data_IF_947306493399
#
_entry.id   IF_947306493399
#
_cell.length_a   1.000
_cell.length_b   1.000
_cell.length_c   1.000
_cell.angle_alpha   90.00
_cell.angle_beta   90.00
_cell.angle_gamma   90.00
#
_symmetry.space_group_name_H-M   'P 1'
#
loop_
_entity.id
_entity.type
_entity.pdbx_description
1 polymer ?
#
# COMPACT_ATOMS: atom_id res chain seq x y z
N UNK A 1 7.80 -19.23 -8.96
CA UNK A 1 6.89 -18.58 -8.37
C UNK A 1 6.91 -16.88 -7.49
N UNK A 2 6.26 -16.14 -8.68
CA UNK A 2 6.74 -14.79 -8.92
C UNK A 2 6.07 -14.16 -7.25
N UNK A 3 6.70 -13.49 -6.62
CA UNK A 3 6.06 -12.91 -5.08
C UNK A 3 5.69 -11.12 -5.62
N UNK A 4 5.02 -10.81 -5.60
CA UNK A 4 4.57 -9.56 -5.88
C UNK A 4 4.64 -8.50 -4.89
N UNK A 5 4.95 -7.51 -4.47
CA UNK A 5 4.40 -6.71 -3.18
C UNK A 5 3.90 -4.93 -3.88
N UNK A 6 2.67 -4.32 -4.04
CA UNK A 6 2.47 -3.25 -4.20
C UNK A 6 2.17 -3.00 -2.95
N UNK A 7 3.51 -1.79 -2.83
CA UNK A 7 3.65 -0.72 -1.52
C UNK A 7 3.23 0.84 -2.27
N UNK A 8 2.39 1.18 -1.78
CA UNK A 8 2.03 2.48 -1.66
C UNK A 8 1.36 3.26 -0.79
N UNK A 9 1.97 4.99 -0.51
CA UNK A 9 1.63 5.68 0.12
C UNK A 9 0.05 6.52 -0.79
N UNK A 10 -0.62 7.04 -0.24
CA UNK A 10 -1.81 7.75 -0.67
C UNK A 10 -2.48 8.55 0.24
N UNK A 11 -2.48 10.08 0.38
CA UNK A 11 -2.68 10.74 1.09
C UNK A 11 -4.59 11.14 0.68
N UNK A 12 -5.03 11.64 -0.67
CA UNK A 12 -6.46 11.60 -0.77
C UNK A 12 -6.84 10.20 -1.53
N UNK A 13 -6.72 9.07 -1.81
CA UNK A 13 -7.01 7.38 -2.07
C UNK A 13 -7.40 7.27 -3.58
N UNK A 14 -6.34 8.29 -4.55
CA UNK A 14 -6.00 8.12 -5.89
C UNK A 14 -5.25 7.33 -5.92
N UNK A 15 -3.88 7.05 -5.40
CA UNK A 15 -3.24 6.36 -5.75
C UNK A 15 -3.14 4.79 -4.97
N UNK A 16 -4.70 4.95 -3.97
CA UNK A 16 -5.00 3.27 -3.25
C UNK A 16 -5.69 2.65 -4.56
N UNK A 17 -6.97 3.44 -5.44
CA UNK A 17 -7.51 3.49 -6.50
C UNK A 17 -6.08 2.44 -7.54
N UNK A 18 -5.27 3.14 -7.79
CA UNK A 18 -4.28 3.09 -8.94
C UNK A 18 -3.79 1.59 -8.29
N UNK A 19 -3.46 1.49 -7.15
CA UNK A 19 -2.52 0.35 -6.56
C UNK A 19 -3.32 -0.77 -6.14
N UNK A 20 -4.74 -0.79 -6.22
CA UNK A 20 -6.04 -1.98 -6.06
C UNK A 20 -5.70 -2.48 -8.49
N UNK A 21 -5.68 -1.53 -9.17
CA UNK A 21 -6.21 -1.89 -10.13
C UNK A 21 -4.43 -2.82 -10.79
N UNK A 22 -3.23 -2.19 -10.16
CA UNK A 22 -1.85 -2.69 -10.46
C UNK A 22 -2.02 -4.29 -9.86
N UNK A 23 -2.67 -4.78 -8.62
CA UNK A 23 -2.61 -5.88 -7.89
C UNK A 23 -3.30 -6.69 -8.11
N UNK A 24 -4.84 -5.74 -9.01
CA UNK A 24 -5.63 -6.66 -9.63
C UNK A 24 -4.93 -7.29 -11.29
N UNK A 25 -4.66 -6.30 -11.56
CA UNK A 25 -3.26 -6.86 -13.03
C UNK A 25 -2.57 -8.02 -12.79
N UNK A 26 -1.21 -8.03 -11.82
CA UNK A 26 -0.78 -8.85 -10.69
C UNK A 26 -1.51 -9.89 -11.04
N UNK A 27 -2.68 -10.33 -10.40
CA UNK A 27 -2.68 -11.16 -9.64
C UNK A 27 -3.68 -11.77 -11.11
N UNK A 28 -4.10 -11.22 -12.36
CA UNK A 28 -4.20 -11.86 -13.46
C UNK A 28 -2.99 -12.95 -14.14
N UNK A 29 -2.13 -12.81 -13.87
CA UNK A 29 -0.72 -13.83 -14.03
C UNK A 29 -0.68 -15.09 -13.06
N UNK A 30 -0.36 -16.33 -13.97
CA UNK A 30 -0.26 -17.30 -13.49
C UNK A 30 0.85 -17.67 -12.65
N UNK A 31 1.12 -17.77 -11.32
CA UNK A 31 2.01 -18.50 -10.39
C UNK A 31 2.25 -17.13 -9.61
N UNK A 32 1.70 -15.67 -9.88
CA UNK A 32 1.70 -14.70 -9.19
C UNK A 32 1.09 -14.31 -7.86
N UNK A 33 1.95 -14.45 -6.93
CA UNK A 33 1.75 -14.51 -5.27
C UNK A 33 1.43 -12.90 -4.95
N UNK A 34 0.36 -12.14 -4.99
CA UNK A 34 0.47 -10.55 -4.60
C UNK A 34 0.09 -9.93 -3.34
N UNK A 35 0.85 -8.94 -2.95
CA UNK A 35 0.23 -8.47 -2.17
C UNK A 35 0.13 -6.97 -2.23
N UNK A 36 -1.24 -6.24 -1.46
CA UNK A 36 -0.82 -5.17 -1.50
C UNK A 36 -1.12 -4.48 0.10
N UNK A 37 0.00 -3.75 0.08
CA UNK A 37 0.41 -2.97 1.53
C UNK A 37 0.49 -1.41 1.06
N UNK A 38 0.41 -0.56 2.64
CA UNK A 38 0.48 0.71 2.40
C UNK A 38 1.30 1.16 3.61
N UNK A 39 2.38 2.58 3.22
CA UNK A 39 3.34 3.64 4.02
C UNK A 39 2.58 3.72 5.22
N UNK A 40 2.89 3.78 6.35
CA UNK A 40 2.24 5.47 6.94
C UNK A 40 3.07 6.51 6.64
N UNK A 41 2.15 7.13 6.79
CA UNK A 41 2.58 8.85 6.14
C UNK A 41 3.32 9.61 7.46
N UNK A 42 3.97 10.41 7.36
CA UNK A 42 4.59 11.14 8.24
C UNK A 42 4.37 12.29 8.72
N UNK A 43 2.64 12.56 8.57
CA UNK A 43 2.49 13.96 8.46
C UNK A 43 2.14 13.48 10.08
N UNK A 44 1.49 14.79 10.92
CA UNK A 44 1.16 14.25 12.34
C UNK A 44 -0.65 14.40 11.92
N UNK A 45 -1.62 13.04 12.73
CA UNK A 45 -2.24 13.18 12.75
C UNK A 45 -3.66 13.80 12.23
N UNK A 46 -3.45 15.26 13.12
CA UNK A 46 -4.42 16.38 12.76
C UNK A 46 -4.04 17.08 11.33
N UNK A 47 -3.16 17.55 11.18
CA UNK A 47 -2.48 18.29 10.27
C UNK A 47 -3.10 17.10 8.91
N UNK A 48 -3.19 15.76 8.80
CA UNK A 48 -3.24 14.55 7.84
C UNK A 48 -5.13 15.39 7.87
N UNK A 49 -5.95 15.07 9.06
CA UNK A 49 -7.07 15.39 9.31
C UNK A 49 -7.82 16.68 8.70
N UNK A 50 -6.58 17.88 8.59
CA UNK A 50 -7.37 19.05 8.46
C UNK A 50 -6.93 19.29 6.79
N UNK A 51 -5.84 18.60 6.24
CA UNK A 51 -5.58 18.68 4.92
C UNK A 51 -6.53 17.95 4.11
N UNK A 52 -7.67 17.16 4.72
CA UNK A 52 -8.82 16.35 4.31
C UNK A 52 -7.88 15.04 3.43
N UNK A 53 -6.59 14.96 4.40
CA UNK A 53 -6.75 13.17 3.99
C UNK A 53 -8.04 12.06 4.57
N UNK A 54 -7.60 11.07 3.46
CA UNK A 54 -8.41 9.93 4.01
C UNK A 54 -7.95 8.55 4.55
N UNK A 55 -8.00 8.16 5.88
CA UNK A 55 -7.88 7.46 6.88
C UNK A 55 -8.03 6.06 6.91
N UNK A 56 -9.09 5.89 6.14
CA UNK A 56 -9.95 4.62 6.42
C UNK A 56 -9.69 4.19 4.91
N UNK A 57 -8.12 3.77 4.49
CA UNK A 57 -7.50 3.05 3.50
C UNK A 57 -7.75 1.06 3.91
N UNK A 58 -8.42 0.13 2.97
CA UNK A 58 -8.48 -0.78 3.09
C UNK A 58 -7.25 -1.87 3.55
N UNK A 59 -6.13 -1.29 2.22
CA UNK A 59 -4.68 -1.82 2.90
C UNK A 59 -4.27 -1.68 3.66
N UNK A 60 -3.47 -2.81 4.78
CA UNK A 60 -3.11 -2.69 6.00
C UNK A 60 -1.26 -2.11 6.01
N UNK A 61 -0.97 -1.58 7.09
CA UNK A 61 0.14 -0.56 6.87
C UNK A 61 1.32 -1.66 6.44
N UNK A 62 2.41 -1.97 5.92
CA UNK A 62 3.23 -2.84 5.81
C UNK A 62 4.37 -2.97 7.10
N UNK A 63 4.29 -3.68 7.60
CA UNK A 63 5.19 -4.35 8.77
C UNK A 63 6.60 -4.13 8.27
N UNK A 64 7.59 -3.51 9.00
CA UNK A 64 9.15 -3.03 8.59
C UNK A 64 9.49 -4.23 8.41
N UNK A 65 9.86 -4.93 7.44
CA UNK A 65 10.85 -6.37 7.07
C UNK A 65 12.12 -6.41 8.26
N UNK A 66 11.82 -7.00 8.85
CA UNK A 66 13.60 -7.22 9.90
C UNK A 66 14.30 -7.37 8.93
N UNK A 67 15.78 -6.85 8.83
CA UNK A 67 16.55 -7.06 7.82
C UNK A 67 17.02 -8.17 7.79
N UNK A 68 16.90 -8.97 6.61
CA UNK A 68 17.52 -10.02 6.27
C UNK A 68 18.89 -9.94 6.60
N UNK A 69 19.67 -10.42 7.71
CA UNK A 69 21.17 -10.46 8.17
C UNK A 69 21.60 -10.67 6.87
N UNK A 70 22.67 -10.29 6.15
CA UNK A 70 23.52 -10.05 5.70
C UNK A 70 24.12 -11.18 5.58
#
# INVERSE_FOLDING_TARGET
MSKVLVLYYSMYGHLETMARAIAEGARSVDGCEVALKRVPGTMPPDAFRQAGGKADQAAPIAAAAARLAR
#
